data_IF_491379544542
#
_entry.id   IF_491379544542
#
_cell.length_a   1.000
_cell.length_b   1.000
_cell.length_c   1.000
_cell.angle_alpha   90.00
_cell.angle_beta   90.00
_cell.angle_gamma   90.00
#
_symmetry.space_group_name_H-M   'P 1'
#
loop_
_entity.id
_entity.type
_entity.pdbx_description
1 polymer ?
#
# COMPACT_ATOMS: atom_id res chain seq x y z
N UNK A 1 44.22 -47.18 29.24
CA UNK A 1 42.64 -46.94 28.31
C UNK A 1 42.42 -45.10 29.05
N UNK A 2 42.91 -44.48 28.44
CA UNK A 2 42.36 -42.90 28.66
C UNK A 2 41.18 -42.62 27.48
N UNK A 3 40.23 -42.35 27.56
CA UNK A 3 38.93 -42.18 26.87
C UNK A 3 39.21 -40.66 26.75
N UNK A 4 39.41 -40.73 25.34
CA UNK A 4 39.17 -39.63 24.13
C UNK A 4 37.93 -38.50 24.82
N UNK A 5 37.82 -37.49 25.10
CA UNK A 5 36.95 -36.98 25.04
C UNK A 5 37.57 -36.12 24.24
N UNK A 6 36.39 -35.95 22.82
CA UNK A 6 36.46 -34.82 21.89
C UNK A 6 35.43 -33.78 22.76
N UNK A 7 35.81 -32.65 22.28
CA UNK A 7 35.38 -31.63 22.47
C UNK A 7 34.00 -31.02 21.83
N UNK A 8 32.85 -31.45 22.09
CA UNK A 8 31.54 -31.09 21.51
C UNK A 8 31.83 -29.25 20.87
N UNK A 9 32.23 -29.11 19.79
CA UNK A 9 32.11 -27.65 19.18
C UNK A 9 30.49 -26.99 19.71
N UNK A 10 30.72 -26.11 20.65
CA UNK A 10 29.74 -25.68 21.08
C UNK A 10 29.62 -24.42 19.77
N UNK A 11 28.62 -24.68 19.33
CA UNK A 11 27.93 -23.92 18.62
C UNK A 11 27.61 -22.23 18.67
N UNK A 12 28.79 -21.76 18.84
CA UNK A 12 28.63 -20.30 19.01
C UNK A 12 28.64 -19.76 17.47
N UNK A 13 27.48 -18.74 16.72
CA UNK A 13 27.04 -18.72 15.62
C UNK A 13 26.54 -18.55 14.81
N UNK A 14 25.07 -19.52 15.17
CA UNK A 14 24.15 -19.99 14.41
C UNK A 14 23.06 -18.44 13.87
N UNK A 15 23.55 -17.33 14.43
CA UNK A 15 22.42 -15.80 14.45
C UNK A 15 22.65 -15.21 13.00
N UNK A 16 23.67 -15.10 12.35
CA UNK A 16 23.97 -14.51 10.89
C UNK A 16 23.22 -15.10 10.00
N UNK A 17 23.62 -16.27 9.92
CA UNK A 17 22.84 -17.45 8.67
C UNK A 17 21.49 -17.22 8.61
N UNK A 18 20.90 -17.02 10.27
CA UNK A 18 19.50 -17.52 10.19
C UNK A 18 19.06 -16.27 9.80
N UNK A 19 19.49 -15.14 9.67
CA UNK A 19 19.14 -13.68 9.50
C UNK A 19 18.61 -13.67 7.56
N UNK A 20 20.85 -14.05 7.15
CA UNK A 20 20.43 -14.65 5.79
C UNK A 20 19.50 -15.50 5.69
N UNK A 21 18.72 -16.24 6.09
CA UNK A 21 17.64 -17.57 5.66
C UNK A 21 16.25 -16.57 6.15
N UNK A 22 16.23 -15.70 7.14
CA UNK A 22 15.00 -15.38 8.16
C UNK A 22 15.16 -13.76 7.85
N UNK A 23 15.47 -13.17 7.09
CA UNK A 23 14.89 -11.66 6.85
C UNK A 23 14.17 -11.04 7.70
N UNK A 24 14.19 -9.96 8.68
CA UNK A 24 12.75 -9.19 9.91
C UNK A 24 12.18 -8.94 8.23
N UNK A 25 12.44 -8.37 7.08
CA UNK A 25 10.96 -7.56 6.05
C UNK A 25 10.15 -8.94 5.94
N UNK A 26 11.00 -10.64 6.19
CA UNK A 26 9.92 -11.05 5.03
C UNK A 26 9.07 -11.87 7.21
N UNK A 27 9.31 -11.66 8.48
CA UNK A 27 8.57 -11.67 8.97
C UNK A 27 7.26 -11.11 9.50
N UNK A 28 7.85 -9.53 9.26
CA UNK A 28 7.26 -8.25 9.50
C UNK A 28 6.12 -8.02 8.51
N UNK A 29 6.56 -8.28 7.09
CA UNK A 29 5.66 -8.24 5.71
C UNK A 29 4.26 -8.09 6.41
N UNK A 30 3.66 -9.23 6.69
CA UNK A 30 2.25 -9.80 7.32
C UNK A 30 1.96 -8.82 8.58
N UNK A 31 2.39 -8.02 9.11
CA UNK A 31 2.09 -7.44 10.65
C UNK A 31 1.78 -6.39 9.56
N UNK A 32 2.59 -5.55 8.75
CA UNK A 32 2.34 -4.28 7.87
C UNK A 32 1.22 -4.52 7.07
N UNK A 33 0.91 -5.74 6.06
CA UNK A 33 0.03 -5.79 5.23
C UNK A 33 -1.23 -6.11 6.06
N UNK A 34 -1.31 -6.69 7.26
CA UNK A 34 -2.41 -6.35 7.81
C UNK A 34 -3.13 -5.26 7.94
N UNK A 35 -3.18 -4.06 8.22
CA UNK A 35 -3.62 -2.45 8.03
C UNK A 35 -3.28 -2.00 6.98
N UNK A 36 -2.86 -2.02 5.99
CA UNK A 36 -2.52 -1.77 4.89
C UNK A 36 -2.74 -2.20 3.61
N UNK A 37 -3.36 -3.38 4.03
CA UNK A 37 -3.78 -4.30 2.80
C UNK A 37 -3.02 -4.68 1.86
N UNK A 38 -3.69 -4.40 0.03
CA UNK A 38 -2.56 -4.56 -0.80
C UNK A 38 -1.83 -4.03 -1.26
N UNK A 39 -1.65 -2.33 -0.33
CA UNK A 39 -0.90 -1.58 -0.48
C UNK A 39 0.68 -2.26 0.12
N UNK A 40 0.39 -2.45 1.69
CA UNK A 40 2.00 -2.62 2.13
C UNK A 40 2.30 -3.68 1.64
N UNK A 41 1.45 -4.82 1.28
CA UNK A 41 2.09 -6.24 0.98
C UNK A 41 2.97 -6.10 -0.46
N UNK A 42 2.14 -5.18 -1.47
CA UNK A 42 2.99 -4.78 -2.34
C UNK A 42 4.13 -3.85 -2.34
N UNK A 43 4.12 -2.71 -1.61
CA UNK A 43 5.31 -2.00 -0.95
C UNK A 43 6.67 -2.89 -0.88
N UNK A 44 6.46 -3.67 0.11
CA UNK A 44 7.43 -4.44 0.16
C UNK A 44 7.68 -5.76 -0.73
N UNK A 45 6.92 -6.38 -1.71
CA UNK A 45 7.19 -6.83 -2.73
C UNK A 45 8.30 -6.75 -3.86
N UNK A 46 7.75 -5.02 -3.86
CA UNK A 46 8.34 -4.60 -5.03
C UNK A 46 10.01 -4.19 -4.57
N UNK A 47 10.09 -3.92 -2.90
CA UNK A 47 11.10 -2.73 -2.67
C UNK A 47 12.39 -4.06 -2.19
N UNK A 48 11.71 -5.40 -1.80
CA UNK A 48 12.61 -6.45 -1.59
C UNK A 48 13.45 -7.21 -2.41
N UNK A 49 14.72 -6.82 -2.05
CA UNK A 49 16.14 -8.05 -2.41
C UNK A 49 15.76 -9.46 -1.88
N UNK A 50 15.91 -9.80 -0.75
CA UNK A 50 15.98 -10.67 -0.16
C UNK A 50 14.64 -11.75 -0.11
N UNK A 51 15.04 -12.60 -1.12
CA UNK A 51 14.34 -13.68 -1.84
C UNK A 51 12.95 -14.23 -0.33
N UNK A 52 13.46 -14.31 0.32
CA UNK A 52 12.41 -14.58 1.90
C UNK A 52 11.82 -13.95 2.34
N UNK A 53 11.98 -12.33 2.00
CA UNK A 53 10.81 -11.34 2.05
C UNK A 53 10.18 -11.10 1.14
N UNK A 54 10.63 -11.36 0.11
CA UNK A 54 9.55 -11.41 -1.30
C UNK A 54 8.97 -12.27 -1.33
N UNK A 55 9.45 -13.61 -1.37
CA UNK A 55 8.03 -15.03 -1.52
C UNK A 55 6.95 -14.43 -0.19
N UNK A 56 7.20 -14.25 1.34
CA UNK A 56 6.82 -14.18 2.45
C UNK A 56 5.43 -12.26 1.22
N UNK A 57 6.39 -11.46 0.60
CA UNK A 57 5.54 -10.60 0.85
C UNK A 57 4.30 -10.80 -0.47
N UNK A 58 4.61 -11.72 -1.39
CA UNK A 58 3.97 -12.34 -2.76
C UNK A 58 2.42 -12.73 -1.86
N UNK A 59 3.17 -13.69 -1.30
CA UNK A 59 1.76 -14.71 -0.27
C UNK A 59 1.18 -13.45 0.22
N UNK A 60 1.95 -12.62 1.06
CA UNK A 60 0.36 -11.68 1.71
C UNK A 60 -0.36 -10.67 0.73
N UNK A 61 0.36 -10.56 -0.58
CA UNK A 61 -0.34 -9.70 -1.27
C UNK A 61 -1.09 -10.66 -2.16
N UNK A 62 -0.73 -11.89 -2.85
CA UNK A 62 -2.24 -12.82 -2.93
C UNK A 62 -3.56 -12.42 -2.05
N UNK A 63 -3.59 -13.04 -0.93
CA UNK A 63 -4.04 -12.79 0.44
C UNK A 63 -4.81 -11.56 0.40
N UNK A 64 -4.49 -10.50 -0.03
CA UNK A 64 -5.06 -9.50 0.12
C UNK A 64 -5.66 -9.04 -1.01
N UNK A 65 -5.08 -9.00 -2.36
CA UNK A 65 -5.70 -8.68 -3.70
C UNK A 65 -6.88 -9.22 -3.60
N UNK A 66 -7.22 -11.18 -3.19
CA UNK A 66 -8.77 -11.49 -2.78
C UNK A 66 -9.57 -10.85 -1.81
N UNK A 67 -8.81 -10.46 -0.40
CA UNK A 67 -9.65 -9.85 0.29
C UNK A 67 -10.11 -7.88 -0.30
N UNK A 68 -9.08 -7.67 -1.61
CA UNK A 68 -9.46 -6.18 -2.05
C UNK A 68 -10.75 -6.77 -2.97
N UNK A 69 -10.79 -7.89 -3.76
CA UNK A 69 -11.90 -7.87 -4.35
C UNK A 69 -12.91 -8.44 -3.90
N UNK A 70 -13.04 -8.99 -3.07
CA UNK A 70 -14.07 -9.42 -2.08
C UNK A 70 -14.79 -7.69 -1.68
N UNK A 71 -13.92 -7.30 -1.31
CA UNK A 71 -14.05 -5.17 -0.74
C UNK A 71 -14.58 -5.17 -1.63
N UNK A 72 -14.23 -4.62 -2.55
CA UNK A 72 -15.41 -3.95 -3.99
C UNK A 72 -16.74 -4.55 -4.37
N UNK A 73 -16.76 -5.77 -4.45
CA UNK A 73 -17.43 -6.62 -4.57
C UNK A 73 -18.58 -6.63 -3.69
N UNK A 74 -18.66 -6.34 -2.55
CA UNK A 74 -19.35 -6.06 -0.65
C UNK A 74 -20.06 -4.26 -1.19
N UNK A 75 -18.78 -3.24 -1.28
CA UNK A 75 -19.49 -2.27 -0.90
C UNK A 75 -19.48 -1.25 -2.57
N UNK A 76 -19.32 -2.29 -3.41
CA UNK A 76 -20.02 -1.67 -4.53
C UNK A 76 -21.30 -2.14 -4.78
N UNK A 77 -21.97 -3.54 -4.58
CA UNK A 77 -23.24 -3.89 -4.42
C UNK A 77 -23.66 -2.94 -3.27
N UNK A 78 -23.46 -3.15 -1.84
CA UNK A 78 -23.95 -2.16 -1.08
C UNK A 78 -24.13 -0.74 -1.98
N UNK A 79 -23.51 0.45 -2.10
CA UNK A 79 -23.77 1.17 -2.79
C UNK A 79 -24.72 1.13 -3.87
N UNK A 80 -24.51 0.28 -4.82
CA UNK A 80 -25.51 -0.04 -6.31
C UNK A 80 -27.31 0.02 -5.05
N UNK A 81 -27.01 -0.98 -4.38
CA UNK A 81 -28.45 -0.79 -3.75
C UNK A 81 -28.86 0.17 -2.95
N UNK A 82 -28.03 1.01 -2.35
CA UNK A 82 -28.48 1.90 -1.73
C UNK A 82 -28.81 3.38 -2.48
N UNK A 83 -28.06 3.23 -3.37
CA UNK A 83 -28.74 4.51 -4.80
C UNK A 83 -30.08 3.70 -5.38
N UNK A 84 -30.20 2.58 -5.46
CA UNK A 84 -30.98 1.80 -6.27
C UNK A 84 -32.92 1.63 -5.43
N UNK A 85 -32.50 2.12 -3.77
CA UNK A 85 -33.89 1.98 -2.73
C UNK A 85 -34.09 3.41 -2.88
N UNK A 86 -33.15 4.18 -3.14
CA UNK A 86 -33.73 5.68 -2.92
C UNK A 86 -32.86 6.20 -1.48
N UNK A 87 -32.23 5.22 -0.94
CA UNK A 87 -31.27 5.46 0.49
C UNK A 87 -30.09 6.44 0.13
N UNK A 88 -29.57 5.97 -1.01
CA UNK A 88 -28.31 6.53 -2.09
C UNK A 88 -28.41 8.11 -1.75
N UNK A 89 -27.01 8.43 -2.31
CA UNK A 89 -26.58 9.93 -2.26
C UNK A 89 -26.64 10.28 -3.58
N UNK A 90 -27.17 10.08 -4.43
CA UNK A 90 -27.26 9.65 -5.79
C UNK A 90 -28.42 10.35 -6.30
N UNK A 91 -28.90 11.09 -7.25
CA UNK A 91 -30.19 11.54 -8.01
C UNK A 91 -30.64 9.55 -8.85
N UNK A 92 -30.28 8.75 -8.78
CA UNK A 92 -30.15 7.38 -9.71
C UNK A 92 -31.43 6.56 -9.93
N UNK A 93 -31.93 6.31 -10.97
CA UNK A 93 -32.95 5.58 -11.27
C UNK A 93 -33.67 4.78 -10.38
N UNK A 94 -34.24 4.23 -9.73
CA UNK A 94 -34.71 3.40 -8.44
C UNK A 94 -34.84 2.15 -9.19
N UNK A 95 -33.98 0.90 -8.55
CA UNK A 95 -34.46 -0.48 -9.13
C UNK A 95 -35.44 -0.83 -9.01
N UNK A 96 -36.35 -2.17 -10.23
CA UNK A 96 -37.34 -3.03 -10.17
C UNK A 96 -37.63 -2.98 -8.83
N UNK A 97 -38.87 -3.56 -8.23
CA UNK A 97 -39.13 -4.55 -7.00
C UNK A 97 -38.75 -5.87 -7.04
N UNK A 98 -38.57 -6.60 -8.37
CA UNK A 98 -37.33 -8.19 -7.80
C UNK A 98 -36.79 -8.23 -7.80
N UNK A 99 -35.54 -7.20 -8.06
CA UNK A 99 -34.01 -6.26 -7.77
C UNK A 99 -34.00 -6.31 -6.94
N UNK A 100 -34.26 -5.53 -5.81
CA UNK A 100 -34.31 -4.86 -4.96
C UNK A 100 -34.67 -6.02 -3.99
N UNK A 101 -35.60 -6.30 -4.07
CA UNK A 101 -35.90 -7.71 -3.11
C UNK A 101 -34.69 -8.68 -3.27
N UNK A 102 -34.44 -9.05 -4.35
CA UNK A 102 -33.23 -10.04 -4.19
C UNK A 102 -31.83 -9.43 -3.57
N UNK A 103 -31.61 -8.51 -3.92
CA UNK A 103 -30.47 -7.45 -3.21
C UNK A 103 -30.57 -7.37 -1.83
N UNK A 104 -31.59 -7.43 -1.12
CA UNK A 104 -32.15 -6.98 1.00
C UNK A 104 -31.61 -8.92 1.16
N UNK A 105 -31.94 -9.50 0.46
CA UNK A 105 -31.08 -11.04 1.05
C UNK A 105 -29.77 -11.39 0.80
N UNK A 106 -29.33 -11.14 -0.65
CA UNK A 106 -27.64 -11.54 -0.79
C UNK A 106 -26.69 -10.07 -0.14
N UNK A 107 -27.21 -9.19 0.34
CA UNK A 107 -26.15 -8.59 0.87
C UNK A 107 -25.54 -8.71 2.20
N UNK A 108 -26.99 -8.95 3.07
CA UNK A 108 -26.08 -9.34 4.17
C UNK A 108 -25.69 -10.61 4.31
N UNK A 109 -25.37 -11.45 3.41
CA UNK A 109 -24.67 -12.37 3.48
C UNK A 109 -23.38 -11.98 2.64
N UNK A 110 -23.18 -11.36 1.99
CA UNK A 110 -22.44 -10.60 1.51
C UNK A 110 -21.37 -9.98 2.63
N UNK A 111 -21.70 -9.48 3.10
CA UNK A 111 -21.36 -8.52 4.54
C UNK A 111 -20.97 -9.17 5.14
N UNK A 112 -21.85 -10.14 5.94
CA UNK A 112 -21.28 -11.09 6.83
C UNK A 112 -20.48 -11.90 6.30
N UNK A 113 -19.75 -12.52 4.73
CA UNK A 113 -18.76 -12.88 4.77
C UNK A 113 -17.83 -12.42 4.44
N UNK A 114 -17.61 -10.64 4.09
CA UNK A 114 -16.56 -9.82 4.51
C UNK A 114 -16.74 -9.75 5.52
N UNK A 115 -17.36 -9.65 6.72
CA UNK A 115 -16.37 -9.55 8.17
C UNK A 115 -16.00 -10.82 8.25
N UNK A 116 -16.28 -11.91 7.99
CA UNK A 116 -16.08 -13.29 8.23
C UNK A 116 -14.55 -13.09 7.71
N UNK A 117 -14.43 -12.80 6.20
CA UNK A 117 -13.00 -12.82 5.83
C UNK A 117 -11.77 -11.47 6.23
N UNK A 118 -12.58 -10.60 6.80
CA UNK A 118 -11.49 -9.43 8.07
C UNK A 118 -11.57 -9.94 9.00
N UNK A 119 -12.16 -10.25 9.39
CA UNK A 119 -11.49 -11.08 10.69
C UNK A 119 -10.53 -12.17 10.64
N UNK A 120 -11.07 -13.26 9.26
CA UNK A 120 -9.91 -13.87 9.46
C UNK A 120 -8.57 -13.56 8.57
N UNK A 121 -8.28 -13.01 8.11
CA UNK A 121 -7.45 -12.04 7.65
C UNK A 121 -6.08 -12.19 8.45
N UNK A 122 -6.69 -11.43 9.89
CA UNK A 122 -6.24 -10.85 11.18
C UNK A 122 -5.36 -12.02 11.82
N UNK A 123 -6.56 -13.32 11.75
CA UNK A 123 -5.62 -14.46 12.46
C UNK A 123 -4.48 -15.48 11.18
N UNK A 124 -4.72 -15.35 9.93
CA UNK A 124 -3.95 -15.69 8.98
C UNK A 124 -3.21 -15.11 8.77
N UNK A 125 -2.98 -13.71 9.05
CA UNK A 125 -1.82 -12.79 9.37
C UNK A 125 -0.87 -13.41 10.21
N UNK A 126 -1.58 -13.22 10.93
CA UNK A 126 -0.75 -13.98 12.53
C UNK A 126 0.10 -15.15 12.50
N UNK A 127 -0.93 -16.03 11.85
CA UNK A 127 -0.01 -17.68 11.68
C UNK A 127 1.01 -17.00 10.60
N UNK A 128 1.01 -16.38 9.56
CA UNK A 128 2.04 -16.65 8.21
C UNK A 128 3.05 -15.91 9.29
N UNK A 129 2.77 -14.76 10.09
CA UNK A 129 4.22 -14.13 10.45
C UNK A 129 4.75 -15.41 11.56
N UNK A 130 4.27 -15.72 12.23
CA UNK A 130 4.31 -16.92 13.20
C UNK A 130 5.45 -18.24 12.35
N UNK A 131 4.62 -18.22 11.47
CA UNK A 131 5.69 -19.53 10.33
C UNK A 131 6.78 -18.71 9.53
N UNK A 132 6.88 -17.34 9.51
CA UNK A 132 7.95 -16.40 8.78
C UNK A 132 8.94 -17.00 10.21
N UNK A 133 8.87 -16.63 11.28
CA UNK A 133 9.50 -16.70 12.41
C UNK A 133 10.78 -17.77 12.27
N UNK A 134 9.51 -18.70 12.16
CA UNK A 134 10.52 -20.51 11.94
C UNK A 134 11.07 -20.67 10.81
N UNK A 135 11.27 -19.86 9.74
CA UNK A 135 11.74 -19.45 8.03
C UNK A 135 10.81 -20.66 7.02
N UNK A 136 9.41 -20.11 7.37
CA UNK A 136 8.80 -20.70 6.44
C UNK A 136 7.71 -19.93 5.46
N UNK A 137 8.38 -19.52 4.40
CA UNK A 137 7.23 -18.71 3.65
C UNK A 137 6.01 -19.34 3.26
N UNK A 138 4.72 -19.46 4.41
CA UNK A 138 3.56 -20.04 3.98
C UNK A 138 2.90 -18.87 3.10
N UNK A 139 1.67 -19.95 2.29
CA UNK A 139 1.07 -19.27 1.60
C UNK A 139 -0.25 -19.51 2.38
N UNK A 140 -1.17 -18.44 1.67
CA UNK A 140 -2.28 -18.21 2.88
C UNK A 140 -3.49 -19.11 2.49
N UNK A 141 -4.17 -20.16 3.51
CA UNK A 141 -5.07 -20.59 2.69
C UNK A 141 -5.96 -20.55 1.41
N UNK A 142 -6.25 -20.91 0.50
CA UNK A 142 -7.36 -20.53 -0.41
C UNK A 142 -7.24 -19.32 -1.26
N UNK A 143 -5.69 -18.69 -0.71
CA UNK A 143 -5.38 -17.73 -1.49
C UNK A 143 -5.05 -18.37 -3.08
N UNK A 144 -5.31 -17.01 -3.96
CA UNK A 144 -4.79 -17.83 -5.54
C UNK A 144 -3.80 -16.92 -6.16
N UNK A 145 -2.66 -18.02 -7.12
CA UNK A 145 -1.27 -17.46 -7.24
C UNK A 145 -1.63 -16.01 -8.34
N UNK A 146 -1.79 -14.91 -7.90
CA UNK A 146 -2.38 -13.85 -8.58
C UNK A 146 -1.34 -12.88 -9.38
N UNK A 147 0.19 -12.84 -8.22
CA UNK A 147 0.65 -12.35 -8.41
C UNK A 147 2.08 -13.18 -9.44
N UNK A 148 1.88 -14.40 -9.15
CA UNK A 148 2.57 -15.06 -10.92
C UNK A 148 2.35 -15.43 -11.79
N UNK A 149 0.58 -15.11 -11.19
CA UNK A 149 -0.10 -15.35 -12.99
C UNK A 149 0.11 -14.00 -13.88
N UNK A 150 0.00 -12.89 -13.14
CA UNK A 150 -0.62 -11.85 -13.61
C UNK A 150 1.27 -11.11 -13.83
N UNK A 151 1.51 -10.88 -12.68
CA UNK A 151 3.32 -10.26 -12.75
C UNK A 151 3.44 -9.89 -13.83
N UNK A 152 3.94 -10.51 -14.73
CA UNK A 152 4.67 -10.84 -16.15
C UNK A 152 4.19 -10.00 -17.00
N UNK A 153 2.67 -9.45 -17.16
CA UNK A 153 1.86 -8.55 -17.61
C UNK A 153 1.66 -7.66 -17.37
N UNK A 154 2.13 -7.05 -16.57
CA UNK A 154 1.88 -5.72 -15.62
C UNK A 154 3.42 -5.29 -15.41
N UNK A 155 4.31 -5.84 -15.39
CA UNK A 155 5.80 -5.67 -15.59
C UNK A 155 6.36 -4.49 -16.89
N UNK A 156 6.12 -3.23 -16.77
CA UNK A 156 6.57 -2.19 -17.69
C UNK A 156 7.66 -1.94 -17.68
N UNK A 157 8.56 -2.25 -18.17
CA UNK A 157 10.07 -1.94 -18.87
C UNK A 157 10.05 -0.31 -18.42
N UNK A 158 10.90 0.30 -18.04
CA UNK A 158 10.95 2.04 -17.63
C UNK A 158 9.73 2.40 -17.17
N UNK A 159 8.83 1.86 -16.72
CA UNK A 159 7.37 2.35 -15.92
C UNK A 159 7.50 3.38 -14.73
N UNK A 160 8.27 3.16 -14.23
CA UNK A 160 8.83 3.91 -12.96
C UNK A 160 9.14 5.62 -13.01
N UNK A 161 9.48 6.11 -14.01
CA UNK A 161 9.56 7.67 -13.98
C UNK A 161 8.18 8.18 -14.76
N UNK A 162 7.16 7.31 -15.38
CA UNK A 162 5.87 7.32 -15.83
C UNK A 162 5.09 7.66 -14.42
N UNK A 163 5.33 6.95 -13.37
CA UNK A 163 4.39 6.75 -12.24
C UNK A 163 4.92 8.17 -11.32
N UNK A 164 5.77 8.40 -11.51
CA UNK A 164 6.23 10.14 -11.08
C UNK A 164 5.14 11.28 -11.46
N UNK A 165 5.66 10.95 -13.09
CA UNK A 165 4.91 12.10 -13.90
C UNK A 165 3.18 11.89 -13.75
N UNK A 166 2.80 11.12 -13.88
CA UNK A 166 1.31 10.71 -13.01
C UNK A 166 1.02 11.34 -11.82
N UNK A 167 1.97 10.89 -11.02
CA UNK A 167 1.66 11.68 -9.77
C UNK A 167 1.20 13.32 -9.54
N UNK A 168 2.84 13.95 -10.05
CA UNK A 168 2.98 14.97 -10.33
C UNK A 168 2.22 15.66 -11.02
N UNK A 169 1.14 15.25 -12.25
CA UNK A 169 0.17 16.04 -12.76
C UNK A 169 -0.94 15.66 -11.90
N UNK A 170 -1.84 14.42 -11.62
CA UNK A 170 -2.96 14.38 -10.47
C UNK A 170 -2.97 14.49 -9.03
N UNK A 171 -1.86 14.53 -8.57
CA UNK A 171 -1.79 15.01 -7.11
C UNK A 171 -2.93 16.32 -6.85
N UNK A 172 -2.38 17.37 -7.81
CA UNK A 172 -2.77 18.73 -7.12
C UNK A 172 -4.34 18.52 -8.09
N UNK A 173 -4.73 18.01 -8.70
CA UNK A 173 -5.70 18.38 -9.17
C UNK A 173 -7.17 17.56 -8.07
N UNK A 174 -6.41 16.05 -7.45
CA UNK A 174 -7.34 15.56 -6.90
C UNK A 174 -7.20 15.94 -5.24
N UNK A 175 -6.04 16.57 -4.87
CA UNK A 175 -6.35 18.08 -3.55
C UNK A 175 -7.12 18.99 -3.90
N UNK A 176 -6.94 19.58 -4.85
CA UNK A 176 -7.90 20.74 -5.30
C UNK A 176 -9.18 20.23 -5.39
N UNK A 177 -9.95 19.58 -6.24
CA UNK A 177 -11.15 18.72 -5.78
C UNK A 177 -11.83 18.62 -4.53
N UNK A 178 -10.52 17.71 -3.61
CA UNK A 178 -11.07 17.83 -2.25
C UNK A 178 -11.02 18.77 -1.37
N UNK A 179 -10.57 19.97 -1.85
CA UNK A 179 -10.21 20.87 -1.40
C UNK A 179 -11.87 22.31 -1.55
N UNK A 180 -11.56 22.29 -2.61
CA UNK A 180 -12.94 23.37 -3.44
C UNK A 180 -13.55 22.85 -4.55
N UNK A 181 -13.97 21.77 -4.17
CA UNK A 181 -15.21 20.88 -5.03
C UNK A 181 -16.26 21.04 -4.15
N UNK A 182 -17.19 20.01 -5.07
CA UNK A 182 -18.85 20.04 -4.22
C UNK A 182 -18.80 19.34 -2.72
N UNK A 183 -19.23 19.76 -1.93
CA UNK A 183 -19.36 19.22 -0.42
C UNK A 183 -20.81 18.55 -0.43
N UNK A 184 -21.45 18.15 -1.48
CA UNK A 184 -22.94 17.38 -1.69
C UNK A 184 -22.46 16.28 -2.76
N UNK A 185 -23.66 15.27 -2.66
CA UNK A 185 -24.00 14.57 -3.72
C UNK A 185 -22.64 13.47 -4.36
N UNK A 186 -22.72 12.85 -5.31
CA UNK A 186 -21.75 12.11 -5.86
C UNK A 186 -20.04 12.40 -6.05
N UNK A 187 -20.25 13.97 -6.21
CA UNK A 187 -18.78 14.64 -6.97
C UNK A 187 -18.23 14.44 -5.54
N UNK A 188 -18.65 14.86 -4.17
CA UNK A 188 -18.02 14.70 -3.25
C UNK A 188 -17.85 13.01 -2.64
N UNK A 189 -18.62 12.36 -2.37
CA UNK A 189 -18.49 11.51 -2.46
C UNK A 189 -17.12 10.91 -3.12
N UNK A 190 -16.77 11.18 -4.76
CA UNK A 190 -15.35 10.69 -5.50
C UNK A 190 -14.24 11.89 -5.23
N UNK A 191 -14.41 12.78 -4.81
CA UNK A 191 -13.53 13.50 -4.08
C UNK A 191 -12.63 12.97 -3.19
N UNK A 192 -13.33 12.50 -2.40
CA UNK A 192 -13.85 11.55 -0.75
C UNK A 192 -12.18 10.31 -1.53
N UNK A 193 -13.19 9.79 -2.23
CA UNK A 193 -12.54 7.96 -2.82
C UNK A 193 -11.22 8.53 -3.63
N UNK A 194 -11.23 9.78 -4.05
CA UNK A 194 -9.69 10.09 -4.96
C UNK A 194 -9.01 10.43 -4.35
N UNK A 195 -8.87 11.34 -3.19
CA UNK A 195 -8.30 11.53 -1.72
C UNK A 195 -7.50 10.21 -1.13
N UNK A 196 -8.26 9.22 -0.73
CA UNK A 196 -8.10 8.27 -0.42
C UNK A 196 -7.02 7.40 -1.35
N UNK A 197 -7.52 6.93 -2.36
CA UNK A 197 -6.73 6.20 -3.45
C UNK A 197 -5.14 7.29 -3.52
N UNK A 198 -5.36 8.82 -3.77
CA UNK A 198 -3.84 9.65 -3.44
C UNK A 198 -2.95 9.16 -2.53
N UNK A 199 -3.53 8.81 -1.05
CA UNK A 199 -2.93 8.96 -0.19
C UNK A 199 -2.16 7.66 -0.06
N UNK A 200 -3.44 6.69 0.01
CA UNK A 200 -3.02 5.39 0.23
C UNK A 200 -2.58 4.20 -0.62
N UNK A 201 -2.47 4.76 -1.67
CA UNK A 201 -2.01 3.70 -3.14
C UNK A 201 -1.09 5.01 -4.05
N UNK A 202 -1.19 6.32 -4.48
CA UNK A 202 -0.82 6.69 -5.32
C UNK A 202 0.58 7.42 -4.94
N UNK A 203 0.55 8.03 -3.68
CA UNK A 203 1.48 8.35 -2.91
C UNK A 203 2.51 7.50 -2.75
N UNK A 204 2.41 6.63 -1.81
CA UNK A 204 3.69 5.57 -1.44
C UNK A 204 3.99 4.42 -2.86
N UNK A 205 3.15 4.14 -3.95
CA UNK A 205 3.83 3.77 -4.91
C UNK A 205 4.73 4.95 -5.76
N UNK A 206 4.65 6.27 -6.01
CA UNK A 206 5.32 7.43 -6.30
C UNK A 206 6.70 6.95 -5.24
N UNK A 207 6.48 6.95 -3.91
CA UNK A 207 7.82 6.96 -3.34
C UNK A 207 8.70 5.61 -3.69
N UNK A 208 7.87 4.48 -3.72
CA UNK A 208 8.82 3.07 -4.51
C UNK A 208 9.12 3.52 -6.19
N UNK A 209 8.60 3.90 -6.52
CA UNK A 209 8.83 4.67 -8.00
C UNK A 209 10.21 5.65 -7.81
N UNK A 210 10.60 6.60 -7.00
CA UNK A 210 11.12 7.22 -6.78
C UNK A 210 12.71 6.47 -6.29
N UNK A 211 12.43 5.37 -5.14
CA UNK A 211 13.27 4.83 -4.92
C UNK A 211 13.92 4.01 -5.80
N UNK A 212 13.04 3.22 -6.42
CA UNK A 212 13.58 2.19 -7.57
C UNK A 212 13.89 2.63 -8.58
N UNK A 213 13.74 3.69 -9.53
CA UNK A 213 14.48 4.76 -10.53
C UNK A 213 15.63 5.58 -10.24
N UNK A 214 15.26 6.05 -8.81
CA UNK A 214 16.79 6.99 -8.32
C UNK A 214 18.15 6.48 -7.52
N UNK A 215 17.48 5.33 -7.14
CA UNK A 215 18.91 4.86 -6.16
C UNK A 215 18.75 3.20 -6.66
N UNK A 216 18.04 2.23 -7.39
CA UNK A 216 17.91 0.77 -7.63
C UNK A 216 18.63 0.54 -9.14
N UNK A 217 18.19 1.13 -10.21
CA UNK A 217 17.62 0.94 -11.94
C UNK A 217 18.83 1.80 -12.40
N UNK A 218 19.24 2.87 -11.76
CA UNK A 218 20.19 4.08 -12.11
C UNK A 218 21.32 3.60 -12.50
N UNK A 219 21.86 3.90 -13.63
CA UNK A 219 23.07 3.79 -13.68
C UNK A 219 24.20 4.20 -12.91
N UNK A 220 25.08 3.78 -12.27
CA UNK A 220 26.27 4.74 -11.70
C UNK A 220 27.26 5.66 -12.63
N UNK A 221 26.86 5.65 -13.71
CA UNK A 221 27.58 6.47 -14.75
C UNK A 221 26.65 7.82 -15.26
N UNK A 222 25.69 7.94 -14.59
CA UNK A 222 24.48 8.83 -15.23
C UNK A 222 25.28 10.18 -14.38
N UNK A 223 25.10 11.10 -15.22
CA UNK A 223 25.42 12.60 -14.80
C UNK A 223 24.44 12.75 -13.76
N UNK A 224 23.57 12.94 -13.63
CA UNK A 224 22.62 12.91 -11.94
C UNK A 224 22.64 12.17 -11.34
N UNK A 225 22.68 11.93 -10.19
CA UNK A 225 22.59 10.71 -8.87
C UNK A 225 21.63 11.50 -7.81
N UNK A 226 20.62 11.46 -7.69
CA UNK A 226 19.41 11.35 -7.31
C UNK A 226 19.60 11.69 -5.22
N UNK A 227 20.34 11.91 -4.41
CA UNK A 227 20.15 11.91 -2.90
C UNK A 227 18.18 11.56 -2.46
N UNK A 228 18.10 10.02 -3.22
CA UNK A 228 16.68 9.54 -3.08
C UNK A 228 16.26 10.00 -1.10
N UNK A 229 16.73 9.73 -0.44
CA UNK A 229 16.87 9.85 0.76
C UNK A 229 16.26 11.10 1.12
N UNK A 230 17.00 12.40 0.49
CA UNK A 230 16.18 13.57 1.02
C UNK A 230 14.74 14.21 0.15
N UNK A 231 14.32 13.09 -0.89
CA UNK A 231 13.72 13.51 -1.72
C UNK A 231 12.16 12.78 -0.78
N UNK A 232 12.39 11.58 0.19
CA UNK A 232 11.49 10.82 0.38
C UNK A 232 11.56 11.41 2.04
N UNK A 233 12.56 12.05 2.56
CA UNK A 233 13.16 12.31 4.03
C UNK A 233 11.86 13.56 4.23
N UNK A 234 12.67 14.19 3.66
CA UNK A 234 12.23 15.77 3.26
C UNK A 234 10.66 16.14 3.60
N UNK A 235 9.74 15.47 3.07
CA UNK A 235 8.53 16.01 2.41
C UNK A 235 7.87 15.12 4.50
N UNK A 236 8.60 13.56 4.76
CA UNK A 236 8.19 13.69 6.52
C UNK A 236 8.41 14.63 7.62
N UNK A 237 9.73 14.74 7.33
CA UNK A 237 10.28 16.29 8.04
C UNK A 237 9.20 17.46 8.22
N UNK A 238 9.17 17.69 6.92
CA UNK A 238 7.69 18.89 6.73
C UNK A 238 6.49 18.57 7.17
N UNK A 239 6.19 17.32 7.34
CA UNK A 239 4.69 16.64 7.64
C UNK A 239 4.59 16.86 9.21
N UNK A 240 5.78 16.58 10.03
CA UNK A 240 5.72 16.28 11.13
C UNK A 240 6.11 17.60 11.55
N UNK A 241 7.03 18.06 11.39
CA UNK A 241 6.54 19.77 11.67
C UNK A 241 5.51 20.57 11.56
N UNK A 242 4.81 20.52 10.51
CA UNK A 242 3.16 20.56 9.82
C UNK A 242 2.58 20.47 11.24
N UNK A 243 2.30 18.80 11.76
CA UNK A 243 1.95 18.59 13.10
C UNK A 243 1.99 19.58 14.29
N UNK A 244 3.60 19.56 14.35
CA UNK A 244 3.63 19.91 15.74
C UNK A 244 3.59 21.68 15.83
N UNK A 245 3.51 22.06 14.33
CA UNK A 245 2.93 24.10 14.16
C UNK A 245 1.34 23.87 14.38
N UNK A 246 1.08 23.05 13.64
CA UNK A 246 -0.75 23.06 13.99
C UNK A 246 -1.12 22.47 15.11
N UNK A 247 -0.55 21.82 15.90
CA UNK A 247 -0.46 21.81 17.87
C UNK A 247 -0.92 23.15 18.13
N UNK A 248 0.48 23.27 18.18
CA UNK A 248 1.11 24.41 18.77
C UNK A 248 0.91 26.17 18.44
N UNK A 249 0.14 26.17 17.64
CA UNK A 249 0.19 27.69 16.50
C UNK A 249 -1.07 27.67 16.83
N UNK A 250 -1.86 26.92 15.68
CA UNK A 250 -3.29 27.15 15.26
C UNK A 250 -4.21 26.35 15.84
N UNK A 251 -3.80 26.31 17.06
CA UNK A 251 -5.58 25.13 17.97
C UNK A 251 -5.85 24.57 16.56
N UNK A 252 -5.57 23.55 16.00
CA UNK A 252 -6.31 22.89 15.06
C UNK A 252 -6.66 21.82 15.73
N UNK A 253 -8.11 21.49 15.29
CA UNK A 253 -9.12 20.53 15.99
C UNK A 253 -8.16 19.10 15.33
N UNK A 254 -8.10 19.14 14.04
CA UNK A 254 -7.39 18.14 13.78
C UNK A 254 -5.56 17.95 13.42
N UNK A 255 -4.93 17.95 13.65
CA UNK A 255 -3.52 18.21 13.70
C UNK A 255 -2.35 17.03 12.57
N UNK A 256 -3.26 15.62 12.75
CA UNK A 256 -2.84 14.90 12.04
C UNK A 256 -3.55 14.75 10.58
N UNK A 257 -4.71 15.66 10.07
CA UNK A 257 -4.55 15.82 8.70
C UNK A 257 -4.36 16.70 8.40
N UNK A 258 -3.87 18.56 9.03
CA UNK A 258 -2.95 19.14 8.57
C UNK A 258 -1.77 18.50 8.00
N UNK A 259 -1.01 18.04 8.80
CA UNK A 259 -0.02 17.16 8.50
C UNK A 259 0.31 16.54 7.46
N UNK A 260 -1.19 15.67 7.01
CA UNK A 260 -1.08 14.96 5.83
C UNK A 260 -1.10 15.84 4.68
N UNK A 261 -2.04 17.23 4.76
CA UNK A 261 -1.72 17.69 3.76
C UNK A 261 -0.53 18.47 3.13
N UNK A 262 0.27 18.93 4.44
CA UNK A 262 1.47 19.19 4.47
C UNK A 262 2.32 18.38 3.78
N UNK A 263 2.48 17.16 4.27
CA UNK A 263 3.12 15.63 3.46
C UNK A 263 3.07 16.01 2.12
N UNK A 264 1.59 15.87 1.75
CA UNK A 264 1.41 15.53 0.22
C UNK A 264 1.81 16.76 -0.83
N UNK A 265 1.72 17.96 -0.27
CA UNK A 265 2.63 19.33 -0.88
C UNK A 265 3.70 19.40 -0.65
N UNK A 266 4.48 18.74 0.20
CA UNK A 266 6.16 18.84 0.23
C UNK A 266 6.40 17.73 -0.65
N UNK A 267 5.50 16.59 -0.52
CA UNK A 267 6.27 15.49 -1.45
C UNK A 267 5.70 15.78 -2.88
N UNK A 268 4.65 16.31 -3.23
CA UNK A 268 4.73 16.84 -4.47
C UNK A 268 5.51 17.77 -4.97
N UNK A 269 6.12 19.38 -4.62
CA UNK A 269 7.05 19.68 -4.51
C UNK A 269 8.51 18.67 -5.21
N UNK A 270 8.51 17.72 -4.41
CA UNK A 270 9.17 16.47 -4.03
C UNK A 270 9.83 16.17 -5.47
N UNK A 271 8.66 15.43 -6.05
CA UNK A 271 8.27 14.71 -6.74
C UNK A 271 8.39 15.49 -8.21
N UNK A 272 7.78 16.85 -8.12
CA UNK A 272 8.12 17.38 -9.20
C UNK A 272 9.69 18.51 -9.59
N UNK A 273 10.50 18.50 -8.42
CA UNK A 273 11.34 18.89 -8.70
C UNK A 273 12.67 17.67 -9.22
N UNK A 274 12.17 16.48 -8.43
CA UNK A 274 12.59 15.08 -9.51
C UNK A 274 12.88 14.75 -10.62
N UNK A 275 10.82 14.92 -11.43
CA UNK A 275 10.93 14.88 -12.37
C UNK A 275 11.38 15.90 -13.28
N UNK A 276 11.33 16.97 -13.31
CA UNK A 276 11.90 18.07 -14.10
C UNK A 276 13.43 17.98 -13.99
N UNK A 277 14.53 17.50 -12.80
CA UNK A 277 15.68 17.53 -12.87
C UNK A 277 16.26 16.10 -13.61
N UNK A 278 15.31 14.68 -13.44
CA UNK A 278 15.27 13.81 -14.61
C UNK A 278 15.36 14.47 -16.18
N UNK A 279 14.43 15.22 -16.30
CA UNK A 279 14.45 15.31 -17.63
C UNK A 279 15.41 15.90 -18.30
N UNK A 280 15.54 17.11 -17.42
CA UNK A 280 17.06 17.79 -17.93
C UNK A 280 18.45 17.19 -18.27
N UNK A 281 18.64 16.41 -17.46
CA UNK A 281 19.86 15.87 -17.60
C UNK A 281 19.84 14.45 -18.40
N UNK A 282 18.68 14.14 -18.70
CA UNK A 282 18.54 12.98 -19.44
C UNK A 282 18.44 13.36 -21.21
N UNK A 283 18.32 14.51 -21.43
CA UNK A 283 18.19 14.80 -22.35
C UNK A 283 19.70 15.75 -22.83
#
# INVERSE_FOLDING_TARGET
>A
MPSEHTPDTTSTTDGPRLLEERSIGGILVHFVAIPTGVVGAGLVYLVSTHEFTRRNARNALDWHLTVLALTILTFGSLFIYAEGTGQGATDVATLPSPVSATASVVLPVLISLWMFVTFWTFLVGLIAMGKATFGTAWRYPLSPALVDRFGPRVDLPGGWPVIIVVYVAVAPLIVGVALFGPREGAAFFASGLGLVALILVLTPITGVALYQHGARIRPTDADWQPPVVAYLGVPIAVAAAGYLLSEAVTDSINPAGDAVYVFLAAFWVASLVYAVRWWTESN
#
